data_IF_252883304183
#
_entry.id   IF_252883304183
#
_cell.length_a   1.000
_cell.length_b   1.000
_cell.length_c   1.000
_cell.angle_alpha   90.00
_cell.angle_beta   90.00
_cell.angle_gamma   90.00
#
_symmetry.space_group_name_H-M   'P 1'
#
loop_
_entity.id
_entity.type
_entity.pdbx_description
1 polymer ?
#
# COMPACT_ATOMS: atom_id res chain seq x y z
N UNK A 1 -17.25 18.46 0.08
CA UNK A 1 -15.48 18.36 -0.29
C UNK A 1 -15.12 17.23 -0.15
N UNK A 2 -15.49 15.88 -1.02
CA UNK A 2 -15.66 14.92 -1.24
C UNK A 2 -13.73 14.43 -1.61
N UNK A 3 -13.52 15.01 -1.33
CA UNK A 3 -11.61 14.69 -1.48
C UNK A 3 -11.40 14.56 0.00
N UNK A 4 -11.39 15.16 0.77
CA UNK A 4 -10.90 15.10 2.31
C UNK A 4 -11.54 13.98 2.98
N UNK A 5 -12.80 13.86 2.64
CA UNK A 5 -13.63 12.62 3.06
C UNK A 5 -13.28 11.35 2.47
N UNK A 6 -12.50 11.07 1.45
CA UNK A 6 -12.08 9.99 0.75
C UNK A 6 -10.55 9.98 1.49
N UNK A 7 -10.17 10.73 2.12
CA UNK A 7 -8.65 10.65 2.77
C UNK A 7 -8.75 10.16 4.02
N UNK A 8 -9.60 10.60 4.54
CA UNK A 8 -9.93 10.74 6.28
C UNK A 8 -11.06 10.19 6.45
N UNK A 9 -11.27 8.99 7.11
CA UNK A 9 -12.52 8.27 7.43
C UNK A 9 -12.32 7.96 8.90
N UNK A 10 -11.25 7.76 9.31
CA UNK A 10 -10.99 7.61 10.88
C UNK A 10 -9.69 8.46 11.07
N UNK A 11 -10.01 8.47 12.41
CA UNK A 11 -8.76 9.46 13.33
C UNK A 11 -7.02 8.99 12.84
N UNK A 12 -7.00 7.49 12.60
CA UNK A 12 -5.61 7.09 12.18
C UNK A 12 -5.11 7.50 10.49
N UNK A 13 -6.12 7.80 10.17
CA UNK A 13 -5.85 8.56 8.64
C UNK A 13 -5.44 10.25 9.05
N UNK A 14 -6.08 10.64 9.75
CA UNK A 14 -5.32 12.09 10.33
C UNK A 14 -3.91 12.19 10.68
N UNK A 15 -3.71 11.35 11.68
CA UNK A 15 -2.21 11.18 12.38
C UNK A 15 -1.50 10.75 11.23
N UNK A 16 -1.84 9.79 10.39
CA UNK A 16 -0.79 9.58 9.06
C UNK A 16 -0.66 11.16 8.18
N UNK A 17 -1.75 11.48 7.77
CA UNK A 17 -1.42 12.90 7.08
C UNK A 17 -0.94 13.95 8.07
N UNK A 18 -1.04 14.03 9.37
CA UNK A 18 0.02 14.95 10.23
C UNK A 18 1.20 14.31 9.86
N UNK A 19 1.39 13.13 9.98
CA UNK A 19 3.01 12.50 10.35
C UNK A 19 3.69 13.10 8.90
N UNK A 20 2.87 13.01 7.94
CA UNK A 20 3.08 12.89 6.35
C UNK A 20 3.28 14.54 5.79
N UNK A 21 3.09 15.59 7.63
CA UNK A 21 2.95 16.88 6.87
C UNK A 21 1.66 17.67 5.57
N UNK A 22 0.95 16.96 5.43
CA UNK A 22 -0.08 17.00 4.63
C UNK A 22 -0.94 17.74 5.23
N UNK A 23 -1.41 17.37 6.78
CA UNK A 23 -2.88 17.94 7.22
C UNK A 23 -2.07 18.62 8.76
N UNK A 24 -2.46 20.20 9.02
CA UNK A 24 -1.83 20.57 10.25
C UNK A 24 -3.39 21.16 11.39
N UNK A 25 -3.19 20.30 12.30
CA UNK A 25 -4.15 20.38 12.76
C UNK A 25 -3.65 21.21 14.35
N UNK A 26 -4.68 22.32 14.88
CA UNK A 26 -4.81 22.91 15.66
C UNK A 26 -5.76 22.51 16.37
N UNK A 27 -6.67 22.24 16.33
CA UNK A 27 -8.12 22.07 16.59
C UNK A 27 -8.55 20.93 17.88
N UNK A 28 -7.76 20.20 18.43
CA UNK A 28 -7.87 18.73 19.19
C UNK A 28 -6.81 17.86 18.68
N UNK A 29 -7.49 16.60 19.25
CA UNK A 29 -6.79 15.34 18.71
C UNK A 29 -7.33 15.07 17.68
N UNK A 30 -6.59 13.65 17.02
CA UNK A 30 -7.09 13.18 15.76
C UNK A 30 -8.46 12.91 14.93
N UNK A 31 -8.99 12.62 16.36
CA UNK A 31 -10.45 11.88 16.48
C UNK A 31 -11.67 13.60 16.53
N UNK A 32 -11.34 14.17 16.82
CA UNK A 32 -12.26 14.95 16.57
C UNK A 32 -11.84 16.16 15.51
N UNK A 33 -10.78 16.30 14.91
CA UNK A 33 -10.18 16.64 13.19
C UNK A 33 -11.22 15.84 12.25
N UNK A 34 -11.00 14.22 12.59
CA UNK A 34 -11.95 13.15 11.74
C UNK A 34 -13.60 13.59 11.43
N UNK A 35 -14.08 13.61 13.21
CA UNK A 35 -15.51 14.25 13.05
C UNK A 35 -16.03 15.61 12.58
N UNK A 36 -14.82 16.55 12.68
CA UNK A 36 -15.10 18.33 12.09
C UNK A 36 -15.11 17.94 10.68
N UNK A 37 -14.36 17.25 9.59
CA UNK A 37 -14.25 17.08 8.25
C UNK A 37 -15.49 16.35 7.75
N UNK A 38 -15.87 15.10 8.37
CA UNK A 38 -17.15 14.63 8.14
C UNK A 38 -18.17 15.04 8.07
N UNK A 39 -18.10 15.86 8.99
CA UNK A 39 -19.62 16.65 9.78
C UNK A 39 -19.76 17.86 8.42
N UNK A 40 -18.24 18.46 8.18
CA UNK A 40 -18.39 19.78 7.04
C UNK A 40 -18.32 19.29 5.63
N UNK A 41 -18.43 17.98 5.28
CA UNK A 41 -18.70 17.43 4.63
C UNK A 41 -20.23 17.06 4.03
N UNK A 42 -20.93 16.50 5.47
CA UNK A 42 -22.64 16.24 5.46
C UNK A 42 -22.92 17.60 5.11
N UNK A 43 -22.75 18.89 5.57
CA UNK A 43 -23.49 19.94 5.55
C UNK A 43 -22.75 20.98 4.12
N UNK A 44 -21.95 20.75 3.15
CA UNK A 44 -21.37 21.56 1.98
C UNK A 44 -21.78 20.54 1.07
N UNK A 45 -22.36 21.44 0.01
CA UNK A 45 -22.49 21.00 -1.50
C UNK A 45 -21.56 20.25 -2.15
N UNK A 46 -21.88 18.87 -2.13
CA UNK A 46 -20.46 17.95 -2.98
C UNK A 46 -20.48 18.79 -4.34
N UNK A 47 -19.50 19.61 -4.52
CA UNK A 47 -18.62 19.62 -5.95
C UNK A 47 -17.86 18.40 -6.40
N UNK A 48 -17.98 17.33 -7.12
CA UNK A 48 -17.57 16.28 -7.44
C UNK A 48 -16.62 16.76 -8.38
N UNK A 49 -16.55 17.41 -8.51
CA UNK A 49 -15.86 18.52 -9.90
C UNK A 49 -14.68 19.06 -9.75
N UNK A 50 -14.59 19.70 -8.44
CA UNK A 50 -13.14 20.99 -7.94
C UNK A 50 -12.27 19.81 -7.74
N UNK A 51 -11.84 18.75 -7.31
CA UNK A 51 -10.48 18.12 -6.79
C UNK A 51 -10.38 16.75 -8.05
N UNK A 52 -11.18 16.00 -8.95
CA UNK A 52 -10.88 15.50 -9.56
C UNK A 52 -10.12 15.16 -10.73
N UNK A 53 -9.10 16.37 -10.95
CA UNK A 53 -7.74 16.15 -11.30
C UNK A 53 -6.97 15.62 -10.50
N UNK A 54 -6.89 16.04 -9.02
CA UNK A 54 -6.31 15.94 -7.98
C UNK A 54 -5.82 14.58 -7.66
N UNK A 55 -7.24 14.23 -7.85
CA UNK A 55 -7.69 12.81 -7.41
C UNK A 55 -7.33 11.70 -8.82
N UNK A 56 -7.31 11.99 -9.76
CA UNK A 56 -6.77 11.06 -10.65
C UNK A 56 -5.43 11.17 -11.06
N UNK A 57 -4.45 12.46 -10.77
CA UNK A 57 -3.02 12.94 -10.52
C UNK A 57 -2.46 11.22 -9.31
N UNK A 58 -3.33 11.85 -8.44
CA UNK A 58 -2.91 10.71 -6.96
C UNK A 58 -2.77 9.23 -7.61
N UNK A 59 -4.18 8.74 -8.40
CA UNK A 59 -4.35 7.31 -8.63
C UNK A 59 -3.73 7.16 -9.85
N UNK A 60 -3.08 7.94 -10.67
CA UNK A 60 -2.39 7.89 -11.29
C UNK A 60 -1.00 7.33 -11.08
N UNK A 61 -0.65 8.17 -10.10
CA UNK A 61 0.83 7.53 -9.63
C UNK A 61 1.04 6.91 -8.85
N UNK A 62 -0.16 6.55 -7.90
CA UNK A 62 -0.19 5.05 -6.92
C UNK A 62 -0.28 4.10 -8.43
N UNK A 63 -0.83 3.93 -8.90
CA UNK A 63 -0.75 2.71 -10.43
C UNK A 63 0.05 2.56 -10.55
N UNK A 64 1.11 3.72 -11.25
CA UNK A 64 2.54 4.18 -11.79
C UNK A 64 3.47 3.43 -11.08
N UNK A 65 3.50 3.90 -10.13
CA UNK A 65 4.11 3.05 -8.10
C UNK A 65 3.77 1.14 -8.14
N UNK A 66 2.54 0.62 -8.52
CA UNK A 66 2.51 -0.18 -8.48
C UNK A 66 2.86 -1.18 -9.60
N UNK A 67 2.87 -0.97 -10.41
CA UNK A 67 3.21 -1.48 -11.87
C UNK A 67 5.13 -1.12 -11.87
N UNK A 68 5.40 -0.27 -11.01
CA UNK A 68 6.81 -0.24 -11.73
C UNK A 68 7.77 -1.12 -10.83
N UNK A 69 7.04 -1.00 -9.35
CA UNK A 69 7.68 -1.91 -8.42
C UNK A 69 8.01 -3.46 -8.82
N UNK A 70 6.77 -4.06 -9.37
CA UNK A 70 7.26 -5.59 -9.90
C UNK A 70 7.68 -5.41 -11.42
N UNK A 71 7.62 -4.16 -11.57
CA UNK A 71 8.60 -4.29 -13.61
C UNK A 71 10.01 -4.31 -12.89
N UNK A 72 10.47 -3.73 -12.09
CA UNK A 72 12.16 -3.35 -11.69
C UNK A 72 12.53 -4.41 -10.69
N UNK A 73 11.51 -5.20 -9.68
CA UNK A 73 12.47 -6.47 -9.69
C UNK A 73 12.30 -7.58 -10.31
N UNK A 74 11.12 -7.95 -11.21
CA UNK A 74 11.43 -8.52 -12.29
C UNK A 74 13.08 -7.90 -13.78
N UNK A 75 12.95 -6.66 -14.23
CA UNK A 75 14.03 -6.41 -14.54
C UNK A 75 15.39 -6.56 -13.96
N UNK A 76 15.60 -6.45 -12.37
CA UNK A 76 16.30 -6.79 -11.39
C UNK A 76 16.81 -8.51 -11.50
N UNK A 77 15.89 -8.86 -10.98
CA UNK A 77 15.88 -10.85 -11.22
C UNK A 77 16.10 -11.17 -12.68
N UNK A 78 15.94 -10.65 -13.78
CA UNK A 78 16.05 -11.19 -15.27
C UNK A 78 16.76 -10.62 -16.20
N UNK A 79 17.84 -9.74 -15.10
CA UNK A 79 18.74 -8.74 -16.14
C UNK A 79 19.99 -9.99 -16.48
N UNK A 80 20.33 -10.92 -15.81
CA UNK A 80 21.21 -12.06 -15.98
C UNK A 80 20.54 -13.13 -16.51
N UNK A 81 20.45 -13.82 -17.33
CA UNK A 81 19.79 -15.26 -17.48
C UNK A 81 20.40 -16.25 -16.60
N UNK A 82 21.41 -16.15 -16.08
CA UNK A 82 21.67 -17.16 -15.07
C UNK A 82 21.16 -17.34 -13.43
N UNK A 83 21.20 -15.57 -13.27
CA UNK A 83 20.42 -15.49 -11.74
C UNK A 83 18.83 -15.82 -11.79
N UNK A 84 18.10 -15.74 -12.43
CA UNK A 84 17.01 -16.25 -12.42
C UNK A 84 16.86 -17.85 -12.52
N UNK A 85 17.89 -18.51 -12.90
CA UNK A 85 18.04 -20.14 -13.38
C UNK A 85 18.36 -20.64 -11.32
N UNK A 86 19.21 -20.00 -11.00
CA UNK A 86 19.56 -19.87 -9.73
C UNK A 86 18.98 -19.88 -8.76
N UNK A 87 18.18 -18.33 -8.81
CA UNK A 87 17.00 -18.42 -7.74
C UNK A 87 15.98 -19.51 -7.98
N UNK A 88 15.75 -19.44 -8.72
CA UNK A 88 14.65 -21.06 -9.29
C UNK A 88 15.55 -22.53 -8.38
N UNK A 89 15.83 -22.54 -8.89
CA UNK A 89 16.93 -23.99 -8.17
C UNK A 89 17.28 -23.66 -6.71
N UNK A 90 17.59 -22.77 -6.09
CA UNK A 90 17.64 -21.99 -4.66
C UNK A 90 15.74 -22.42 -3.97
N UNK A 91 14.77 -22.26 -4.66
CA UNK A 91 13.58 -22.54 -4.13
C UNK A 91 13.55 -23.95 -4.34
N UNK A 92 13.60 -24.90 -5.38
CA UNK A 92 13.40 -25.95 -5.83
C UNK A 92 14.07 -26.64 -4.77
N UNK A 93 15.86 -26.32 -4.43
CA UNK A 93 16.57 -27.08 -3.18
C UNK A 93 15.81 -26.65 -1.61
N UNK A 94 15.02 -25.74 -1.68
CA UNK A 94 14.44 -25.80 0.02
C UNK A 94 13.29 -26.24 -0.09
N UNK A 95 12.24 -26.51 -1.10
CA UNK A 95 11.27 -27.32 -1.02
C UNK A 95 11.95 -28.67 -0.92
N UNK A 96 12.44 -29.20 -1.91
CA UNK A 96 12.95 -30.58 -1.86
C UNK A 96 13.50 -30.96 -0.75
N UNK A 97 14.26 -30.07 0.25
CA UNK A 97 14.78 -30.01 1.41
C UNK A 97 13.72 -30.14 3.20
N UNK A 98 13.00 -29.14 2.59
CA UNK A 98 11.61 -29.41 3.41
C UNK A 98 10.81 -30.23 3.33
N UNK A 99 10.89 -31.34 2.13
CA UNK A 99 10.22 -32.84 1.96
C UNK A 99 10.58 -33.52 2.71
N UNK A 100 12.23 -33.89 2.62
CA UNK A 100 13.43 -34.50 3.14
C UNK A 100 12.76 -34.34 4.90
N UNK A 101 13.14 -33.37 4.68
CA UNK A 101 13.15 -33.19 6.54
C UNK A 101 11.70 -34.17 7.07
N UNK A 102 10.86 -33.55 6.81
CA UNK A 102 9.39 -33.96 6.74
C UNK A 102 9.23 -35.45 6.64
N UNK A 103 9.70 -36.37 5.27
CA UNK A 103 9.78 -37.63 5.39
C UNK A 103 10.60 -38.09 6.24
N UNK A 104 12.07 -37.85 6.55
CA UNK A 104 12.86 -38.05 8.09
C UNK A 104 12.35 -38.07 8.89
N UNK A 105 11.93 -37.06 9.57
CA UNK A 105 10.69 -36.93 10.76
C UNK A 105 9.71 -38.21 11.01
N UNK A 106 9.26 -38.49 9.78
CA UNK A 106 8.02 -39.68 9.61
C UNK A 106 7.79 -40.47 9.49
N UNK A 107 8.81 -40.97 9.17
CA UNK A 107 9.32 -42.20 8.96
C UNK A 107 9.20 -43.18 10.39
N UNK A 108 7.97 -43.81 10.06
CA UNK A 108 8.04 -45.01 11.70
C UNK A 108 9.22 -46.47 11.33
N UNK A 109 9.60 -46.57 12.55
CA UNK A 109 10.70 -47.81 12.76
C UNK A 109 9.99 -49.01 11.92
#
# INVERSE_FOLDING_TARGET
>A
MDFLDSLIDEAEDVKELRGAGILYNRLGGDEEVAKLIKKMNTDVVRSQTTYSEVKQQIYNHCKNMWIQYPAQAYHTCFRTRWTFFAFVGAIAALFVSSLQTHYTIHQPK
#
